data_IF_336349799798
#
_entry.id   IF_336349799798
#
_cell.length_a   1.000
_cell.length_b   1.000
_cell.length_c   1.000
_cell.angle_alpha   90.00
_cell.angle_beta   90.00
_cell.angle_gamma   90.00
#
_symmetry.space_group_name_H-M   'P 1'
#
loop_
_entity.id
_entity.type
_entity.pdbx_description
1 polymer ?
#
# COMPACT_ATOMS: atom_id res chain seq x y z
N UNK A 1 -10.39 70.19 -28.37
CA UNK A 1 -11.06 69.42 -29.26
C UNK A 1 -11.76 68.08 -28.52
N UNK A 2 -12.90 67.98 -28.16
CA UNK A 2 -13.83 67.09 -27.25
C UNK A 2 -13.21 66.09 -26.05
N UNK A 3 -13.34 66.57 -24.85
CA UNK A 3 -14.44 66.76 -23.82
C UNK A 3 -15.25 65.37 -23.07
N UNK A 4 -15.31 65.00 -22.35
CA UNK A 4 -15.80 65.58 -20.49
C UNK A 4 -16.11 64.87 -19.49
N UNK A 5 -15.66 65.31 -18.53
CA UNK A 5 -16.07 65.13 -17.35
C UNK A 5 -16.07 63.57 -16.35
N UNK A 6 -15.56 64.02 -15.20
CA UNK A 6 -15.68 63.32 -13.95
C UNK A 6 -17.11 63.68 -13.75
N UNK A 7 -17.68 62.87 -12.64
CA UNK A 7 -18.68 63.23 -11.58
C UNK A 7 -19.08 62.25 -10.49
N UNK A 8 -18.74 62.11 -9.27
CA UNK A 8 -18.89 61.36 -8.48
C UNK A 8 -20.38 62.37 -7.31
N UNK A 9 -21.07 61.52 -6.60
CA UNK A 9 -21.83 62.04 -5.52
C UNK A 9 -21.77 61.25 -4.68
N UNK A 10 -21.34 61.53 -3.25
CA UNK A 10 -22.16 61.35 -2.26
C UNK A 10 -23.17 61.39 -1.74
N UNK A 11 -23.56 60.48 -0.35
CA UNK A 11 -24.53 59.30 0.00
C UNK A 11 -25.76 59.71 0.20
N UNK A 12 -27.04 59.41 0.41
CA UNK A 12 -28.26 59.02 1.00
C UNK A 12 -28.52 57.66 1.78
N UNK A 13 -28.52 57.71 2.76
CA UNK A 13 -29.18 56.38 3.37
C UNK A 13 -30.88 55.62 3.04
N UNK A 14 -31.03 54.69 2.80
CA UNK A 14 -32.45 54.05 3.10
C UNK A 14 -32.43 52.86 2.66
N UNK A 15 -31.78 51.12 2.96
CA UNK A 15 -32.98 51.21 4.42
C UNK A 15 -33.55 49.50 3.54
N UNK A 16 -32.71 48.80 4.17
CA UNK A 16 -33.85 47.11 4.76
C UNK A 16 -33.67 45.92 3.42
N UNK A 17 -32.79 45.26 3.91
CA UNK A 17 -33.02 43.42 3.56
C UNK A 17 -32.91 42.92 2.10
N UNK A 18 -31.37 42.23 2.25
CA UNK A 18 -31.06 41.27 1.88
C UNK A 18 -30.79 40.29 1.91
N UNK A 19 -32.28 39.46 1.75
CA UNK A 19 -32.20 37.61 2.46
C UNK A 19 -31.28 37.35 1.05
N UNK A 20 -30.20 36.76 1.50
CA UNK A 20 -29.52 36.08 1.25
C UNK A 20 -29.84 34.87 1.54
N UNK A 21 -29.99 34.17 0.41
CA UNK A 21 -30.60 32.83 0.30
C UNK A 21 -29.34 31.94 0.06
N UNK A 22 -28.28 31.73 1.28
CA UNK A 22 -26.93 30.96 1.44
C UNK A 22 -27.51 29.40 0.86
N UNK A 23 -28.10 29.12 -0.51
CA UNK A 23 -28.10 27.99 -1.02
C UNK A 23 -26.64 26.93 -0.49
N UNK A 24 -26.53 26.81 0.70
CA UNK A 24 -25.32 25.71 1.19
C UNK A 24 -25.58 24.52 -0.35
N UNK A 25 -24.74 24.13 -0.97
CA UNK A 25 -24.58 23.05 -1.79
C UNK A 25 -23.50 22.50 -1.33
N UNK A 26 -24.44 21.22 -0.41
CA UNK A 26 -23.49 20.38 0.25
C UNK A 26 -23.33 19.47 -0.80
N UNK A 27 -22.50 19.49 -1.64
CA UNK A 27 -21.81 18.82 -2.67
C UNK A 27 -21.76 17.23 -1.66
N UNK A 28 -23.43 16.45 -1.76
CA UNK A 28 -22.87 15.18 -1.65
C UNK A 28 -22.12 14.28 -2.40
N UNK A 29 -21.48 14.33 -1.90
CA UNK A 29 -20.20 13.40 -2.68
C UNK A 29 -21.41 11.90 -2.72
N UNK A 30 -21.84 12.19 -4.12
CA UNK A 30 -22.81 10.53 -4.76
C UNK A 30 -21.87 9.40 -4.55
N UNK A 31 -22.24 8.57 -4.34
CA UNK A 31 -22.02 6.96 -4.51
C UNK A 31 -21.69 7.23 -6.60
N UNK A 32 -20.84 7.42 -6.89
CA UNK A 32 -20.46 6.89 -7.87
C UNK A 32 -20.83 5.63 -8.28
N UNK A 33 -21.56 4.79 -8.68
CA UNK A 33 -22.06 3.18 -8.67
C UNK A 33 -20.91 2.62 -9.91
N UNK A 34 -20.15 2.12 -9.42
CA UNK A 34 -18.71 1.02 -10.19
C UNK A 34 -20.19 0.77 -11.26
N UNK A 35 -19.90 1.23 -12.51
CA UNK A 35 -21.13 0.33 -13.72
C UNK A 35 -20.51 -0.35 -14.56
N UNK A 36 -18.75 -0.59 -14.15
CA UNK A 36 -18.27 -1.17 -14.79
C UNK A 36 -17.99 -2.77 -14.53
N UNK A 37 -18.68 -4.03 -14.97
CA UNK A 37 -18.14 -5.22 -14.39
C UNK A 37 -16.67 -5.87 -15.07
N UNK A 38 -15.79 -6.05 -14.75
CA UNK A 38 -14.85 -6.60 -15.44
C UNK A 38 -15.32 -7.75 -16.52
N UNK A 39 -14.92 -7.37 -17.84
CA UNK A 39 -15.11 -7.66 -19.15
C UNK A 39 -14.81 -9.51 -18.89
N UNK A 40 -13.29 -9.76 -17.67
CA UNK A 40 -13.17 -11.57 -17.93
C UNK A 40 -13.22 -11.32 -16.38
N UNK A 41 -12.85 -12.60 -15.52
CA UNK A 41 -13.61 -12.78 -14.29
C UNK A 41 -12.26 -14.09 -14.24
N UNK A 42 -11.53 -13.83 -13.01
CA UNK A 42 -10.43 -15.30 -12.29
C UNK A 42 -10.99 -16.55 -12.54
N UNK A 43 -10.26 -17.09 -13.55
CA UNK A 43 -10.91 -18.56 -13.21
C UNK A 43 -10.01 -19.74 -11.94
N UNK A 44 -10.90 -19.39 -11.16
CA UNK A 44 -10.26 -19.86 -9.56
C UNK A 44 -9.87 -21.64 -9.58
N UNK A 45 -10.45 -22.23 -10.56
CA UNK A 45 -10.17 -24.04 -10.28
C UNK A 45 -8.83 -24.24 -11.77
N UNK A 46 -8.56 -22.99 -12.54
CA UNK A 46 -7.44 -23.04 -13.59
C UNK A 46 -6.15 -23.89 -12.79
N UNK A 47 -5.68 -24.82 -13.79
CA UNK A 47 -4.60 -26.02 -13.09
C UNK A 47 -3.61 -25.85 -14.48
N UNK A 48 -2.88 -25.50 -14.06
CA UNK A 48 -1.82 -24.73 -14.98
C UNK A 48 -0.52 -26.15 -15.00
N UNK A 49 -0.29 -26.44 -16.40
CA UNK A 49 1.02 -27.74 -16.32
C UNK A 49 2.03 -27.03 -17.60
N UNK A 50 3.00 -26.36 -17.29
CA UNK A 50 4.16 -25.85 -17.99
C UNK A 50 4.96 -27.16 -18.68
N UNK A 51 5.37 -27.10 -19.02
CA UNK A 51 6.44 -28.10 -20.14
C UNK A 51 7.84 -27.48 -21.01
N UNK A 52 8.88 -28.13 -21.23
CA UNK A 52 10.27 -27.73 -22.21
C UNK A 52 11.13 -26.83 -21.62
N UNK A 53 11.52 -25.87 -21.72
CA UNK A 53 11.93 -24.97 -21.42
C UNK A 53 11.47 -23.92 -20.19
N UNK A 54 10.44 -23.21 -20.21
CA UNK A 54 9.82 -22.59 -18.98
C UNK A 54 9.74 -23.49 -18.34
N UNK A 55 8.85 -25.11 -18.02
CA UNK A 55 9.22 -26.11 -16.86
C UNK A 55 9.99 -25.73 -16.35
N UNK A 56 11.37 -26.60 -16.73
CA UNK A 56 12.84 -26.31 -16.21
C UNK A 56 13.23 -25.19 -15.71
N UNK A 57 12.93 -23.78 -16.22
CA UNK A 57 13.56 -22.63 -16.05
C UNK A 57 12.72 -22.25 -14.40
N UNK A 58 10.90 -22.38 -14.34
CA UNK A 58 10.81 -22.66 -12.71
C UNK A 58 11.03 -23.32 -11.69
N UNK A 59 11.28 -24.74 -12.48
CA UNK A 59 11.98 -25.85 -11.49
C UNK A 59 13.88 -25.23 -10.87
N UNK A 60 14.63 -24.55 -11.77
CA UNK A 60 16.20 -24.35 -11.29
C UNK A 60 15.66 -23.02 -10.64
N UNK A 61 14.38 -22.23 -11.01
CA UNK A 61 14.30 -20.79 -9.63
C UNK A 61 13.80 -21.04 -8.32
N UNK A 62 12.89 -22.40 -8.50
CA UNK A 62 12.50 -22.87 -7.47
C UNK A 62 13.63 -23.51 -6.35
N UNK A 63 14.73 -24.41 -7.19
CA UNK A 63 15.65 -25.14 -6.16
C UNK A 63 16.57 -24.44 -5.99
N UNK A 64 17.09 -23.58 -6.88
CA UNK A 64 18.12 -22.53 -6.77
C UNK A 64 18.09 -21.43 -6.01
N UNK A 65 16.94 -20.65 -6.06
CA UNK A 65 16.71 -19.44 -5.50
C UNK A 65 15.76 -19.69 -4.53
N UNK A 66 14.55 -19.96 -5.04
CA UNK A 66 13.31 -20.15 -4.11
C UNK A 66 13.31 -20.88 -2.65
N UNK A 67 14.09 -21.74 -2.86
CA UNK A 67 14.04 -23.03 -1.72
C UNK A 67 15.17 -22.65 -0.45
N UNK A 68 16.03 -21.94 -1.03
CA UNK A 68 17.20 -21.86 -0.38
C UNK A 68 17.21 -20.51 0.47
N UNK A 69 16.49 -19.61 -0.33
CA UNK A 69 16.13 -17.91 0.06
C UNK A 69 16.36 -17.87 1.58
N UNK A 70 15.63 -18.20 2.29
CA UNK A 70 15.59 -18.58 3.89
C UNK A 70 16.49 -18.76 4.70
N UNK A 71 17.22 -19.58 3.92
CA UNK A 71 18.30 -20.36 4.70
C UNK A 71 19.64 -19.78 4.46
N UNK A 72 19.78 -19.51 3.11
CA UNK A 72 21.11 -18.56 2.88
C UNK A 72 21.02 -16.67 3.05
N UNK A 73 20.06 -16.22 3.49
CA UNK A 73 19.95 -14.75 4.01
C UNK A 73 18.79 -14.84 4.90
N UNK A 74 19.14 -15.72 6.25
CA UNK A 74 18.38 -15.59 7.45
C UNK A 74 18.04 -14.29 7.96
N UNK A 75 18.63 -13.54 7.47
CA UNK A 75 18.15 -11.47 8.00
C UNK A 75 16.89 -11.25 7.49
N UNK A 76 16.48 -11.99 6.53
CA UNK A 76 15.32 -11.95 5.67
C UNK A 76 13.81 -11.66 6.71
N UNK A 77 13.99 -13.03 7.41
CA UNK A 77 13.33 -12.50 9.51
C UNK A 77 14.03 -12.23 10.33
N UNK A 78 15.50 -12.44 10.55
CA UNK A 78 16.02 -11.89 11.89
C UNK A 78 15.73 -10.81 11.89
N UNK A 79 15.72 -9.80 10.72
CA UNK A 79 15.52 -8.12 11.31
C UNK A 79 14.16 -7.60 11.81
N UNK A 80 12.91 -8.66 11.77
CA UNK A 80 11.96 -8.62 12.13
C UNK A 80 12.23 -8.82 13.96
N UNK A 81 12.67 -9.97 14.03
CA UNK A 81 13.06 -10.67 15.49
C UNK A 81 13.84 -9.79 16.85
N UNK A 82 14.59 -9.23 15.71
CA UNK A 82 15.57 -8.24 16.16
C UNK A 82 16.07 -6.62 16.04
N UNK A 83 14.37 -6.06 15.65
CA UNK A 83 14.06 -4.49 15.71
C UNK A 83 14.11 -3.58 16.83
N UNK A 84 13.40 -4.23 18.08
CA UNK A 84 13.96 -3.61 18.86
C UNK A 84 15.53 -3.51 19.74
N UNK A 85 16.11 -4.26 19.03
CA UNK A 85 17.37 -4.93 20.19
C UNK A 85 18.72 -3.64 19.64
N UNK A 86 19.24 -3.57 20.89
CA UNK A 86 20.60 -2.61 20.99
C UNK A 86 21.66 -3.16 20.90
N UNK A 87 22.83 -2.59 20.26
CA UNK A 87 22.62 -1.67 19.25
C UNK A 87 21.83 -2.04 17.81
N UNK A 88 21.15 -1.09 17.47
CA UNK A 88 20.28 -1.09 16.24
C UNK A 88 21.20 -1.68 14.94
N UNK A 89 20.77 -2.73 14.47
CA UNK A 89 21.06 -3.81 12.85
C UNK A 89 21.00 -2.57 11.88
N UNK A 90 22.35 -2.13 11.25
CA UNK A 90 22.54 -0.94 10.30
C UNK A 90 20.96 -2.02 8.85
N UNK A 91 20.25 -0.95 8.42
CA UNK A 91 19.44 -1.64 7.69
C UNK A 91 19.20 -0.15 6.10
N UNK A 92 18.79 -1.00 5.02
CA UNK A 92 17.80 -0.08 4.16
C UNK A 92 17.20 0.37 4.27
N UNK A 93 15.87 1.31 3.81
CA UNK A 93 14.79 1.93 3.48
C UNK A 93 13.73 0.71 3.36
N UNK A 94 14.09 -0.31 2.93
CA UNK A 94 12.91 -1.22 2.26
C UNK A 94 13.13 -2.36 2.47
N UNK A 95 14.16 -2.79 3.84
CA UNK A 95 14.67 -3.98 4.74
C UNK A 95 13.85 -4.73 4.65
N UNK A 96 12.37 -4.44 5.21
CA UNK A 96 11.17 -5.15 5.95
C UNK A 96 10.58 -5.33 4.36
N UNK A 97 10.69 -5.46 2.98
CA UNK A 97 9.83 -5.82 1.83
C UNK A 97 10.19 -7.21 1.19
N UNK A 98 11.53 -7.62 1.76
CA UNK A 98 11.70 -8.79 0.98
C UNK A 98 11.22 -9.88 1.45
N UNK A 99 10.54 -10.01 2.81
CA UNK A 99 9.51 -11.05 3.50
C UNK A 99 8.44 -11.16 2.62
N UNK A 100 7.30 -10.12 2.51
CA UNK A 100 6.30 -10.13 1.68
C UNK A 100 6.80 -10.29 -0.04
N UNK A 101 7.22 -9.61 -0.73
CA UNK A 101 8.25 -10.45 -2.19
C UNK A 101 8.46 -11.73 -2.05
N UNK A 102 8.75 -12.11 -1.11
CA UNK A 102 9.09 -13.73 -1.11
C UNK A 102 7.84 -14.44 -1.25
N UNK A 103 7.31 -14.07 -0.20
CA UNK A 103 5.75 -15.00 -0.12
C UNK A 103 5.08 -14.76 -1.83
N UNK A 104 4.86 -13.59 -1.91
CA UNK A 104 4.63 -13.37 -3.43
C UNK A 104 5.18 -14.09 -3.97
N UNK A 105 6.48 -14.08 -4.53
CA UNK A 105 7.26 -14.69 -5.63
C UNK A 105 7.14 -16.35 -5.47
N UNK A 106 6.76 -16.79 -3.91
CA UNK A 106 6.82 -18.42 -3.94
C UNK A 106 5.03 -18.61 -4.12
N UNK A 107 4.42 -18.13 -3.67
CA UNK A 107 2.84 -18.23 -3.83
C UNK A 107 2.65 -18.29 -5.46
N UNK A 108 3.06 -17.49 -6.37
CA UNK A 108 3.02 -17.21 -7.60
C UNK A 108 3.37 -18.59 -8.31
N UNK A 109 5.21 -18.96 -7.88
CA UNK A 109 5.44 -20.55 -8.36
C UNK A 109 4.35 -21.55 -8.18
N UNK A 110 4.32 -21.63 -6.85
CA UNK A 110 3.25 -22.68 -6.34
C UNK A 110 1.90 -23.04 -7.30
N UNK A 111 1.37 -21.57 -7.83
CA UNK A 111 0.04 -22.02 -8.89
C UNK A 111 0.43 -21.82 -10.34
N UNK A 112 1.58 -23.01 -10.75
CA UNK A 112 1.92 -21.97 -11.85
C UNK A 112 2.58 -24.18 -11.99
N UNK A 113 3.54 -24.42 -10.79
CA UNK A 113 3.93 -25.83 -10.89
C UNK A 113 3.08 -26.27 -9.11
N UNK A 114 3.14 -27.71 -9.49
CA UNK A 114 2.84 -28.84 -8.03
C UNK A 114 4.54 -28.68 -7.79
N UNK A 115 4.80 -28.32 -6.73
CA UNK A 115 6.39 -28.29 -5.51
C UNK A 115 5.87 -28.70 -4.55
N UNK A 116 5.52 -29.77 -3.52
CA UNK A 116 5.44 -30.29 -2.79
C UNK A 116 6.38 -29.70 -1.30
N UNK A 117 7.56 -29.72 -1.93
CA UNK A 117 9.07 -29.06 -0.85
C UNK A 117 8.85 -27.46 -1.21
N UNK A 118 8.94 -26.98 -1.94
CA UNK A 118 8.53 -25.22 -2.17
C UNK A 118 6.92 -24.61 -1.02
N UNK A 119 5.85 -25.60 -1.16
CA UNK A 119 4.90 -25.28 -0.51
C UNK A 119 5.35 -25.69 0.98
N UNK A 120 6.03 -26.95 1.47
CA UNK A 120 6.24 -27.07 2.84
C UNK A 120 6.98 -26.10 3.36
N UNK A 121 8.18 -25.29 2.09
CA UNK A 121 9.28 -24.57 3.15
C UNK A 121 8.32 -23.28 2.84
N UNK A 122 7.35 -22.47 1.91
CA UNK A 122 6.63 -21.50 2.12
C UNK A 122 5.54 -21.50 3.47
N UNK A 123 4.90 -22.57 3.30
CA UNK A 123 4.54 -22.35 4.89
C UNK A 123 4.97 -22.61 6.24
N UNK A 124 6.36 -23.11 6.41
CA UNK A 124 6.99 -22.59 7.45
C UNK A 124 7.66 -21.60 7.33
N UNK A 125 7.88 -20.37 6.61
CA UNK A 125 8.14 -19.29 6.57
C UNK A 125 7.21 -18.36 6.47
N UNK A 126 6.22 -18.82 6.55
CA UNK A 126 4.60 -17.83 6.49
C UNK A 126 3.99 -18.16 8.23
N UNK A 127 4.50 -19.18 8.53
CA UNK A 127 4.31 -19.70 9.96
C UNK A 127 5.17 -18.59 10.69
N UNK A 128 6.72 -19.06 10.54
CA UNK A 128 7.86 -17.97 11.09
C UNK A 128 7.69 -16.22 11.07
N UNK A 129 7.39 -16.14 9.67
CA UNK A 129 7.42 -14.51 9.66
C UNK A 129 6.15 -13.94 10.53
N UNK A 130 4.79 -14.76 10.43
CA UNK A 130 3.40 -14.53 11.32
C UNK A 130 4.05 -14.20 12.87
N UNK A 131 4.33 -15.12 13.37
CA UNK A 131 5.03 -15.27 14.72
C UNK A 131 5.77 -13.96 15.09
N UNK A 132 6.84 -13.44 14.01
CA UNK A 132 7.23 -12.34 14.58
C UNK A 132 6.51 -10.64 14.40
N UNK A 133 4.82 -11.02 14.28
CA UNK A 133 3.98 -9.55 14.52
C UNK A 133 3.92 -9.32 16.29
N UNK A 134 4.19 -8.20 16.35
CA UNK A 134 3.79 -7.64 17.45
C UNK A 134 2.27 -7.36 18.06
N UNK A 135 2.40 -7.44 18.99
CA UNK A 135 0.81 -7.21 19.78
C UNK A 135 -0.04 -6.24 19.41
N UNK A 136 0.13 -5.13 18.78
CA UNK A 136 -0.13 -3.78 17.83
C UNK A 136 -0.56 -4.55 16.13
N UNK A 137 0.07 -5.43 16.27
CA UNK A 137 -0.25 -5.79 14.39
C UNK A 137 1.14 -5.34 13.51
N UNK A 138 1.96 -4.68 14.47
CA UNK A 138 3.49 -4.23 13.51
C UNK A 138 4.24 -5.39 13.27
N UNK A 139 4.12 -5.83 11.90
CA UNK A 139 5.24 -7.02 10.97
C UNK A 139 6.44 -5.70 10.34
N UNK A 140 7.04 -5.27 11.07
CA UNK A 140 8.36 -4.40 10.33
C UNK A 140 9.28 -4.53 10.91
N UNK A 141 10.65 -4.31 10.50
CA UNK A 141 11.69 -4.38 10.64
C UNK A 141 12.31 -2.92 11.88
N UNK A 142 11.57 -2.25 12.20
CA UNK A 142 12.04 -0.52 12.55
C UNK A 142 11.87 -0.53 13.92
N UNK A 143 12.96 0.10 15.03
CA UNK A 143 12.53 0.22 16.78
C UNK A 143 11.10 0.50 16.48
N UNK A 144 10.30 0.62 18.03
CA UNK A 144 9.00 0.67 18.50
C UNK A 144 8.47 2.01 18.05
N UNK A 145 9.48 2.88 18.72
CA UNK A 145 9.15 4.58 18.56
C UNK A 145 9.13 5.19 17.47
N UNK A 146 9.67 4.03 16.27
CA UNK A 146 9.64 4.93 14.88
C UNK A 146 8.57 4.35 13.45
N UNK A 147 7.95 3.39 14.01
CA UNK A 147 6.84 2.39 13.58
C UNK A 147 5.75 3.52 12.48
N UNK A 148 5.99 3.21 11.53
CA UNK A 148 5.07 4.47 10.56
C UNK A 148 5.31 5.64 10.40
N UNK A 149 6.30 6.18 10.68
CA UNK A 149 7.05 7.58 10.86
C UNK A 149 7.20 8.07 9.53
N UNK A 150 8.02 7.31 8.99
CA UNK A 150 9.03 7.27 7.34
C UNK A 150 10.25 7.76 8.15
N UNK A 151 10.75 7.08 9.25
CA UNK A 151 11.87 7.66 9.79
C UNK A 151 12.40 6.99 10.84
N UNK A 152 13.71 6.33 10.69
CA UNK A 152 14.24 5.51 11.70
C UNK A 152 16.12 5.35 11.93
N UNK A 153 16.36 5.49 13.51
CA UNK A 153 17.43 4.98 13.62
C UNK A 153 18.38 4.31 12.98
N UNK A 154 17.95 2.94 12.54
CA UNK A 154 18.66 2.14 12.13
C UNK A 154 18.74 2.09 10.60
N UNK A 155 18.17 3.40 9.99
CA UNK A 155 18.39 3.19 8.36
C UNK A 155 19.27 4.28 8.23
N UNK A 156 19.75 5.39 9.07
CA UNK A 156 20.69 6.33 9.50
C UNK A 156 21.65 6.11 11.16
N UNK A 157 21.21 7.23 11.61
CA UNK A 157 21.71 7.31 13.27
C UNK A 157 20.47 7.95 13.93
N UNK A 158 21.12 7.08 15.48
CA UNK A 158 20.30 7.99 16.81
C UNK A 158 19.90 9.85 16.21
N UNK A 159 20.65 10.35 16.13
CA UNK A 159 21.33 11.84 16.15
C UNK A 159 20.14 12.48 14.79
N UNK A 160 20.37 11.59 13.59
CA UNK A 160 20.00 11.48 12.41
C UNK A 160 19.12 10.31 11.52
N UNK A 161 18.06 10.37 11.78
CA UNK A 161 17.40 9.28 11.50
C UNK A 161 17.07 8.92 10.08
N UNK A 162 17.49 8.16 9.20
CA UNK A 162 17.10 7.86 7.85
C UNK A 162 15.59 7.67 7.56
N UNK A 163 15.28 7.77 6.18
CA UNK A 163 14.52 7.57 5.58
C UNK A 163 13.68 6.20 5.77
N UNK A 164 12.24 5.68 6.25
CA UNK A 164 11.69 4.15 5.99
C UNK A 164 10.33 4.04 4.76
N UNK A 165 11.02 2.67 4.26
CA UNK A 165 9.56 2.98 3.36
C UNK A 165 8.36 1.56 4.01
N UNK A 166 8.45 1.54 5.32
CA UNK A 166 7.57 0.99 6.16
C UNK A 166 6.11 1.04 6.03
N UNK A 167 5.64 1.95 5.39
CA UNK A 167 3.73 1.51 4.93
C UNK A 167 4.03 0.84 3.44
N UNK A 168 5.28 0.74 2.83
CA UNK A 168 5.63 -0.46 1.71
C UNK A 168 6.32 -1.55 2.14
N UNK A 169 6.61 -1.94 2.83
CA UNK A 169 6.90 -3.15 3.82
C UNK A 169 5.72 -3.82 4.23
N UNK A 170 4.59 -3.17 5.19
CA UNK A 170 3.84 -3.77 5.46
C UNK A 170 2.87 -4.10 4.14
N UNK A 171 2.63 -3.25 3.10
CA UNK A 171 1.80 -3.33 1.77
C UNK A 171 2.21 -4.80 0.83
N UNK A 172 3.50 -4.89 0.96
CA UNK A 172 4.23 -6.25 0.59
C UNK A 172 3.66 -7.95 1.75
N UNK A 173 3.72 -7.00 2.80
CA UNK A 173 3.60 -7.93 3.68
C UNK A 173 1.90 -8.48 3.77
N UNK A 174 0.83 -7.57 3.33
CA UNK A 174 -0.81 -7.55 3.38
C UNK A 174 -0.56 -8.58 1.75
N UNK A 175 -0.13 -7.84 0.66
CA UNK A 175 -0.30 -8.95 -0.40
C UNK A 175 0.32 -10.12 -0.65
N UNK A 176 1.34 -10.63 0.10
CA UNK A 176 1.73 -12.10 0.21
C UNK A 176 0.84 -12.87 0.94
N UNK A 177 0.89 -11.94 2.13
CA UNK A 177 -0.31 -13.23 3.02
C UNK A 177 -1.40 -13.22 2.41
N UNK A 178 -2.10 -12.20 1.51
CA UNK A 178 -3.45 -12.75 1.41
C UNK A 178 -3.56 -13.83 0.40
N UNK A 179 -2.49 -13.35 -0.67
CA UNK A 179 -2.08 -14.62 -2.19
C UNK A 179 -1.72 -16.11 -1.70
N UNK A 180 -0.68 -16.06 -0.12
CA UNK A 180 -0.59 -17.17 0.23
C UNK A 180 -2.27 -17.88 1.16
N UNK A 181 -3.23 -16.82 1.42
CA UNK A 181 -4.14 -17.24 2.47
C UNK A 181 -5.35 -18.25 1.13
N UNK A 182 -5.46 -17.50 -0.13
CA UNK A 182 -5.90 -17.43 -1.12
C UNK A 182 -5.90 -19.06 -1.51
N UNK A 183 -4.30 -19.54 -1.48
CA UNK A 183 -3.99 -20.19 -2.26
C UNK A 183 -4.13 -22.16 -1.20
N UNK A 184 -3.61 -21.43 -0.04
CA UNK A 184 -3.59 -22.63 1.29
C UNK A 184 -4.45 -22.64 2.26
N UNK A 185 -5.48 -21.36 2.21
CA UNK A 185 -6.65 -21.65 3.22
C UNK A 185 -6.05 -21.40 4.49
N UNK A 186 -4.73 -20.77 4.66
CA UNK A 186 -4.37 -20.44 5.83
C UNK A 186 -4.70 -19.33 6.89
N UNK A 187 -5.58 -19.45 7.37
CA UNK A 187 -6.56 -18.51 8.38
C UNK A 187 -5.06 -17.64 9.25
N UNK A 188 -4.16 -18.00 9.62
CA UNK A 188 -3.32 -17.38 10.33
C UNK A 188 -2.61 -16.20 9.39
N UNK A 189 -2.46 -16.90 8.57
CA UNK A 189 -1.89 -15.44 7.30
C UNK A 189 -2.79 -14.50 7.04
N UNK A 190 -3.99 -14.74 7.11
CA UNK A 190 -5.27 -13.60 6.78
C UNK A 190 -5.34 -13.19 8.22
N UNK A 191 -5.24 -13.60 9.25
CA UNK A 191 -5.51 -12.58 10.96
C UNK A 191 -4.81 -12.21 10.53
N UNK A 192 -2.87 -12.30 10.00
CA UNK A 192 -1.76 -11.61 10.35
C UNK A 192 -1.96 -10.13 9.51
N UNK A 193 -2.77 -10.36 8.36
CA UNK A 193 -3.16 -9.50 7.22
C UNK A 193 -3.82 -8.30 7.56
N UNK A 194 -4.67 -8.67 8.38
CA UNK A 194 -5.90 -7.72 9.14
C UNK A 194 -5.37 -7.15 10.20
N UNK A 195 -4.50 -7.72 11.01
CA UNK A 195 -4.04 -7.23 12.15
C UNK A 195 -3.19 -6.04 11.49
N UNK A 196 -2.36 -6.25 10.60
CA UNK A 196 -1.66 -5.07 10.06
C UNK A 196 -2.44 -4.11 9.55
N UNK A 197 -3.44 -3.94 8.52
CA UNK A 197 -4.68 -3.48 7.91
C UNK A 197 -5.27 -2.67 9.64
N UNK A 198 -5.20 -3.01 10.46
CA UNK A 198 -5.85 -2.95 11.71
C UNK A 198 -5.32 -1.63 12.42
N UNK A 199 -3.91 -2.41 12.58
CA UNK A 199 -2.88 -0.68 13.25
C UNK A 199 -2.89 0.32 12.12
N UNK A 200 -2.96 -0.17 10.60
CA UNK A 200 -2.88 1.64 9.66
C UNK A 200 -4.02 2.24 10.27
N UNK A 201 -4.87 1.30 10.09
CA UNK A 201 -6.60 2.10 10.39
C UNK A 201 -6.01 3.18 11.39
N UNK A 202 -5.79 2.13 12.60
CA UNK A 202 -5.65 3.10 13.59
C UNK A 202 -4.77 4.36 13.87
N UNK A 203 -3.84 4.35 12.98
CA UNK A 203 -3.03 5.51 12.94
C UNK A 203 -3.22 6.36 11.78
N UNK A 204 -4.07 5.84 10.69
CA UNK A 204 -4.31 7.32 9.72
C UNK A 204 -5.26 6.97 9.24
N UNK A 205 -6.34 6.35 9.75
CA UNK A 205 -7.16 6.90 10.18
C UNK A 205 -7.93 7.35 10.85
N UNK A 206 -8.24 6.87 12.02
CA UNK A 206 -8.43 7.11 12.96
C UNK A 206 -7.90 8.19 13.85
N UNK A 207 -6.53 8.17 13.76
CA UNK A 207 -6.07 9.67 14.41
C UNK A 207 -5.42 10.30 13.23
N UNK A 208 -6.29 10.49 12.30
CA UNK A 208 -5.88 11.74 10.92
C UNK A 208 -4.96 11.64 10.49
N UNK A 209 -3.72 11.03 10.56
CA UNK A 209 -2.33 11.20 10.05
C UNK A 209 -2.43 11.21 8.47
N UNK A 210 -1.78 11.76 7.57
CA UNK A 210 -1.59 11.29 6.33
C UNK A 210 -1.04 10.41 5.89
N UNK A 211 -1.04 9.77 5.05
CA UNK A 211 0.02 8.88 4.56
C UNK A 211 1.40 9.37 4.03
N UNK A 212 1.14 10.34 2.84
CA UNK A 212 2.23 11.47 3.03
C UNK A 212 3.20 11.97 3.67
N UNK A 213 2.75 12.47 4.99
CA UNK A 213 3.86 12.71 5.93
C UNK A 213 4.65 11.35 6.74
N UNK A 214 4.38 10.31 5.91
CA UNK A 214 5.71 9.33 6.12
C UNK A 214 7.03 9.86 4.89
N UNK A 215 6.55 10.62 4.00
CA UNK A 215 7.62 10.66 2.56
C UNK A 215 7.68 9.37 1.95
N UNK A 216 8.82 9.15 1.24
CA UNK A 216 9.02 8.11 0.39
C UNK A 216 7.06 8.05 -0.45
N UNK A 217 6.91 8.76 -1.18
CA UNK A 217 5.64 9.02 -1.37
C UNK A 217 5.03 7.58 -2.48
N UNK A 218 6.02 7.91 -3.50
CA UNK A 218 5.32 6.28 -4.55
C UNK A 218 5.73 5.24 -3.82
N UNK A 219 6.54 5.09 -2.75
CA UNK A 219 6.54 3.81 -2.25
C UNK A 219 5.32 3.50 -0.94
N UNK A 220 5.47 4.12 0.24
CA UNK A 220 4.35 4.39 0.71
C UNK A 220 3.01 4.95 0.65
N UNK A 221 2.62 5.24 -0.10
CA UNK A 221 1.10 5.23 -0.25
C UNK A 221 0.73 3.58 -1.68
N UNK A 222 1.68 3.08 -1.81
CA UNK A 222 1.24 2.11 -2.14
C UNK A 222 0.26 1.00 -1.94
N UNK A 223 0.44 1.10 -0.38
CA UNK A 223 -0.64 0.72 0.67
C UNK A 223 -2.02 0.50 0.12
N UNK A 224 -2.58 1.27 -0.29
CA UNK A 224 -3.72 1.72 -1.02
C UNK A 224 -4.26 0.60 -1.62
N UNK A 225 -3.04 -0.43 -2.39
CA UNK A 225 -3.65 -2.09 -2.97
C UNK A 225 -3.83 -2.49 -1.68
N UNK A 226 -2.91 -2.97 -1.08
CA UNK A 226 -2.97 -3.70 0.31
C UNK A 226 -4.78 -3.54 0.87
N UNK A 227 -5.04 -2.35 0.84
CA UNK A 227 -5.86 -1.76 1.87
C UNK A 227 -7.13 -2.27 0.77
N UNK A 228 -7.26 -2.27 -0.29
CA UNK A 228 -8.42 -2.11 -1.47
C UNK A 228 -8.15 -4.24 -1.26
N UNK A 229 -7.29 -4.87 -1.52
CA UNK A 229 -7.89 -5.91 -1.16
C UNK A 229 -8.06 -6.86 -0.46
N UNK A 230 -7.62 -5.98 0.98
CA UNK A 230 -8.18 -6.19 2.54
C UNK A 230 -9.97 -6.06 2.48
N UNK A 231 -10.13 -4.65 1.98
CA UNK A 231 -11.29 -4.65 1.89
C UNK A 231 -12.09 -5.66 0.77
N UNK A 232 -11.80 -6.15 -0.22
CA UNK A 232 -12.54 -7.12 -1.32
C UNK A 232 -12.94 -8.47 -0.27
N UNK A 233 -11.30 -8.67 0.47
CA UNK A 233 -11.36 -10.30 1.19
C UNK A 233 -12.89 -9.98 2.54
N UNK A 234 -12.76 -8.76 3.32
CA UNK A 234 -12.98 -8.89 4.46
C UNK A 234 -14.39 -8.50 4.17
N UNK A 235 -14.89 -7.40 3.61
CA UNK A 235 -15.86 -6.31 3.66
C UNK A 235 -15.83 -5.35 4.60
N UNK A 236 -14.56 -5.45 5.45
CA UNK A 236 -14.17 -4.09 6.43
C UNK A 236 -14.66 -2.73 6.13
N UNK A 237 -15.29 -2.03 6.41
CA UNK A 237 -15.55 -0.50 5.22
C UNK A 237 -14.04 0.25 5.71
N UNK A 238 -13.53 0.12 6.82
CA UNK A 238 -11.99 0.99 7.69
C UNK A 238 -10.93 0.75 6.47
N UNK A 239 -11.18 -0.41 5.98
CA UNK A 239 -10.24 -0.62 4.65
C UNK A 239 -10.36 0.43 3.55
N UNK A 240 -11.80 0.31 3.24
CA UNK A 240 -11.95 1.39 2.16
C UNK A 240 -11.85 2.58 2.09
N UNK A 241 -11.99 2.84 3.68
CA UNK A 241 -11.46 4.58 4.27
C UNK A 241 -10.37 4.62 4.13
N UNK A 242 -9.87 4.02 4.85
CA UNK A 242 -8.17 4.48 4.32
C UNK A 242 -7.83 4.29 3.21
N UNK A 243 -8.18 3.47 2.40
CA UNK A 243 -7.57 3.57 0.28
C UNK A 243 -8.12 4.76 -0.24
N UNK A 244 -9.27 5.08 -0.04
CA UNK A 244 -10.05 6.43 -0.38
C UNK A 244 -9.10 7.36 0.30
N UNK A 245 -8.62 7.53 1.27
CA UNK A 245 -8.48 8.73 2.35
C UNK A 245 -6.64 8.55 1.18
N UNK A 246 -6.25 7.48 0.84
CA UNK A 246 -4.69 7.69 0.29
C UNK A 246 -4.59 7.83 -1.17
N UNK A 247 -6.05 7.87 -1.56
CA UNK A 247 -6.41 8.45 -3.48
C UNK A 247 -6.18 9.41 -3.12
N UNK A 248 -6.81 10.64 -2.02
CA UNK A 248 -7.05 11.76 -1.97
C UNK A 248 -5.82 12.48 -1.91
N UNK A 249 -4.77 11.65 -0.60
CA UNK A 249 -3.64 12.37 -0.67
C UNK A 249 -2.94 12.07 -1.43
N UNK A 250 -2.91 11.25 -2.85
CA UNK A 250 -1.84 11.01 -3.61
C UNK A 250 -1.23 12.19 -4.71
N UNK A 251 -2.41 13.65 -4.39
CA UNK A 251 -1.95 14.85 -4.90
C UNK A 251 -1.55 15.77 -3.67
N UNK A 252 -1.18 15.44 -2.97
CA UNK A 252 -0.12 16.03 -1.64
C UNK A 252 0.99 16.49 -2.29
N UNK A 253 1.75 18.09 -1.93
CA UNK A 253 2.57 18.40 -2.17
C UNK A 253 3.77 17.58 -2.63
N UNK A 254 4.15 17.36 -3.53
CA UNK A 254 5.66 15.72 -4.05
C UNK A 254 5.38 14.40 -4.08
N UNK A 255 3.74 14.34 -3.94
CA UNK A 255 3.13 13.58 -4.38
C UNK A 255 2.94 12.83 -5.60
N UNK A 256 2.68 12.14 -6.23
CA UNK A 256 2.30 11.43 -7.68
C UNK A 256 1.25 11.65 -8.34
N UNK A 257 -0.22 12.68 -7.72
CA UNK A 257 -1.18 12.83 -8.34
C UNK A 257 -1.72 12.23 -8.94
N UNK A 258 -1.78 10.79 -9.09
CA UNK A 258 -1.76 9.49 -10.15
C UNK A 258 -3.59 9.52 -10.51
N UNK A 259 -4.34 10.17 -9.89
CA UNK A 259 -5.76 9.68 -10.48
C UNK A 259 -5.97 11.30 -10.80
N UNK A 260 -5.80 12.25 -10.97
CA UNK A 260 -6.20 13.49 -11.59
C UNK A 260 -5.48 13.58 -12.73
N UNK A 261 -4.34 13.05 -12.57
CA UNK A 261 -3.35 13.37 -14.14
C UNK A 261 -3.42 12.10 -15.03
N UNK A 262 -4.21 11.15 -14.33
CA UNK A 262 -4.45 9.99 -14.97
C UNK A 262 -5.67 10.64 -15.60
N UNK A 263 -6.28 10.79 -15.17
CA UNK A 263 -8.31 11.47 -15.78
C UNK A 263 -8.27 12.68 -16.26
N UNK A 264 -6.99 13.42 -16.59
CA UNK A 264 -6.34 14.47 -16.94
C UNK A 264 -5.97 14.43 -18.59
N UNK A 265 -5.75 12.49 -18.54
CA UNK A 265 -5.34 12.36 -19.75
C UNK A 265 -3.42 12.35 -20.26
N UNK A 266 -2.58 13.18 -18.74
CA UNK A 266 -1.32 12.87 -18.46
C UNK A 266 -0.65 11.64 -18.74
N UNK A 267 0.43 11.14 -19.34
CA UNK A 267 0.62 9.68 -19.52
C UNK A 267 1.63 9.79 -18.54
N UNK A 268 1.93 8.38 -18.02
CA UNK A 268 2.45 7.99 -16.73
C UNK A 268 3.94 8.81 -16.44
N UNK A 269 4.51 8.19 -17.75
CA UNK A 269 5.91 8.94 -17.92
C UNK A 269 6.21 10.79 -17.42
N UNK A 270 5.36 11.21 -17.50
CA UNK A 270 5.09 12.83 -17.18
C UNK A 270 4.67 13.12 -15.76
N UNK A 271 4.31 12.36 -14.69
CA UNK A 271 3.95 12.31 -13.64
C UNK A 271 4.87 12.73 -12.88
N UNK A 272 4.79 13.97 -11.58
CA UNK A 272 5.82 13.85 -10.58
C UNK A 272 6.41 12.94 -9.91
N UNK A 273 5.91 11.46 -10.11
CA UNK A 273 6.57 10.52 -9.53
C UNK A 273 6.24 9.08 -10.26
N UNK A 274 7.02 9.19 -12.03
CA UNK A 274 7.15 8.28 -12.75
C UNK A 274 7.82 6.80 -12.57
N UNK A 275 8.08 6.40 -10.89
CA UNK A 275 9.07 5.53 -10.92
C UNK A 275 8.21 4.10 -10.92
N UNK A 276 8.48 2.91 -11.00
CA UNK A 276 8.14 1.37 -11.43
C UNK A 276 7.37 1.31 -9.75
N UNK A 277 8.04 1.66 -8.57
CA UNK A 277 7.35 1.88 -7.50
C UNK A 277 5.91 2.18 -7.29
N UNK A 278 5.47 3.39 -7.92
CA UNK A 278 4.29 4.13 -8.38
C UNK A 278 3.13 3.20 -9.07
N UNK A 279 3.59 2.49 -10.22
CA UNK A 279 2.29 0.88 -10.41
C UNK A 279 1.85 0.46 -9.29
N UNK A 280 2.23 -0.03 -8.11
CA UNK A 280 1.29 -0.37 -6.99
C UNK A 280 0.51 0.26 -6.46
N UNK A 281 0.27 2.01 -5.96
CA UNK A 281 -0.60 2.66 -6.06
C UNK A 281 -2.04 2.65 -7.32
N UNK A 282 -1.29 2.75 -8.68
CA UNK A 282 -2.03 2.04 -9.32
C UNK A 282 -2.87 1.01 -9.61
N UNK A 283 -1.96 0.19 -9.23
CA UNK A 283 -3.08 -1.41 -8.75
C UNK A 283 -4.13 -1.25 -7.77
N UNK A 284 -3.65 -0.14 -6.91
CA UNK A 284 -4.79 0.17 -5.91
C UNK A 284 -6.26 1.15 -6.21
N UNK A 285 -5.78 1.87 -7.40
CA UNK A 285 -7.10 2.47 -8.28
C UNK A 285 -7.87 1.62 -8.87
N UNK A 286 -7.19 0.33 -9.56
CA UNK A 286 -7.65 -0.58 -10.43
C UNK A 286 -8.75 -1.45 -9.36
N UNK A 287 -8.06 -1.67 -8.58
CA UNK A 287 -8.84 -2.69 -7.19
C UNK A 287 -10.02 -1.30 -6.44
N UNK A 288 -10.28 -0.70 -6.70
CA UNK A 288 -11.26 0.43 -6.26
C UNK A 288 -11.98 1.00 -7.24
N UNK A 289 -11.86 0.72 -8.29
CA UNK A 289 -12.75 0.61 -9.36
C UNK A 289 -13.90 -0.58 -9.76
N UNK A 290 -13.44 -1.43 -9.29
CA UNK A 290 -14.03 -3.00 -9.80
C UNK A 290 -14.00 -3.83 -8.42
#
# INVERSE_FOLDING_TARGET
MNSIRCNWPSPSIIGAAVIALLVTATAALGEVPSQAEPALRPCRDAKLSLAGPIERYIDAVSTNWLLRACRDNPAMLDMFAARDQRPYRNLLPWSGEFAGKYLTGTTQVLRTADNERLRAATAEFVKNFVALQDADGYLGPFPRDYRLTGKAPNTGSEAAPGDTWDLWNHYHAIVGLLLWHEDSQDAHALAAARRIGDLLCAKFLDAGVAVSSTGSFEMNQAVVHGLALLYRRTGEQKYLELAQRVVEDFAAPGAGDYLRQGLAGVEFYQLPKPRWESLHPLMGLAELYF
#
